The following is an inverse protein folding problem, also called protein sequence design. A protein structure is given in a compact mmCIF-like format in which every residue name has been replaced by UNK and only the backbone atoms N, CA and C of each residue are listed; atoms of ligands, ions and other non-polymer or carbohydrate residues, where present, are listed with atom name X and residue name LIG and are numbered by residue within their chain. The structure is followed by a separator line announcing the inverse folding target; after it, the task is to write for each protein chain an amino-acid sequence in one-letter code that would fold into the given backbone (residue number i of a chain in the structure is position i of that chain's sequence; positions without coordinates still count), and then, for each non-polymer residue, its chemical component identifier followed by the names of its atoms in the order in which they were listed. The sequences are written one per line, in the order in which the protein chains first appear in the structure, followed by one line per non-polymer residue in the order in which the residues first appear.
data_IF_891650855086
#
_entry.id   IF_891650855086
#
_cell.length_a   1.000
_cell.length_b   1.000
_cell.length_c   1.000
_cell.angle_alpha   90.00
_cell.angle_beta   90.00
_cell.angle_gamma   90.00
#
_symmetry.space_group_name_H-M   'P 1'
#
loop_
_entity.id
_entity.type
_entity.pdbx_description
1 polymer ?
#
# COMPACT_ATOMS: atom_id res chain seq x y z
N UNK A 1 -10.27 -5.94 -5.52
CA UNK A 1 -10.60 -5.88 -4.51
C UNK A 1 -8.74 -5.61 -3.85
N UNK A 2 -8.54 -4.61 -2.80
CA UNK A 2 -7.33 -4.68 -2.42
C UNK A 2 -7.07 -5.64 -1.79
N UNK A 3 -5.53 -5.56 -1.00
CA UNK A 3 -5.01 -6.59 -0.22
C UNK A 3 -6.12 -6.50 1.22
N UNK A 4 -6.18 -5.50 1.68
CA UNK A 4 -7.16 -5.37 2.95
C UNK A 4 -8.53 -6.34 3.02
N UNK A 5 -9.29 -6.24 1.85
CA UNK A 5 -10.34 -7.22 1.75
C UNK A 5 -9.94 -8.09 1.58
N UNK A 6 -9.13 -8.48 0.94
CA UNK A 6 -9.06 -10.15 0.78
C UNK A 6 -8.21 -10.86 2.11
N UNK A 7 -7.53 -10.05 2.71
CA UNK A 7 -7.45 -10.53 4.08
C UNK A 7 -8.54 -10.79 5.26
N UNK A 8 -9.55 -9.79 5.05
CA UNK A 8 -10.83 -9.73 5.80
C UNK A 8 -11.52 -10.94 5.23
N UNK A 9 -11.21 -10.98 3.88
CA UNK A 9 -12.30 -12.34 3.66
C UNK A 9 -11.70 -13.84 3.72
N UNK A 10 -10.16 -14.26 3.71
CA UNK A 10 -9.65 -14.84 4.52
C UNK A 10 -10.19 -15.31 6.15
N UNK A 11 -9.76 -14.41 6.70
CA UNK A 11 -10.47 -14.21 8.25
C UNK A 11 -11.98 -14.62 8.27
N UNK A 12 -12.78 -14.12 7.87
CA UNK A 12 -14.44 -14.42 7.62
C UNK A 12 -13.96 -15.89 7.40
N UNK A 13 -13.21 -17.09 6.10
CA UNK A 13 -13.69 -18.08 5.68
C UNK A 13 -13.16 -19.25 6.84
N UNK A 14 -12.18 -18.81 7.79
CA UNK A 14 -11.28 -19.41 8.92
C UNK A 14 -12.40 -19.58 9.93
N UNK A 15 -13.05 -18.19 10.11
CA UNK A 15 -14.15 -18.30 11.34
C UNK A 15 -15.68 -18.59 10.89
N UNK A 16 -15.93 -19.15 9.94
CA UNK A 16 -17.25 -20.02 9.52
C UNK A 16 -16.85 -21.22 9.19
N UNK A 17 -15.77 -21.78 9.41
CA UNK A 17 -15.12 -22.62 8.83
C UNK A 17 -15.88 -23.60 9.79
N UNK A 18 -16.27 -24.67 9.30
CA UNK A 18 -16.51 -26.25 10.70
C UNK A 18 -15.61 -26.45 11.57
N UNK A 19 -15.96 -25.84 12.05
CA UNK A 19 -14.50 -26.71 13.42
C UNK A 19 -14.49 -28.45 13.48
N UNK A 20 -14.04 -28.63 14.38
CA UNK A 20 -13.16 -30.20 14.33
C UNK A 20 -13.83 -30.74 15.54
N UNK A 21 -14.09 -31.41 15.94
CA UNK A 21 -14.57 -31.79 17.18
C UNK A 21 -13.03 -32.91 18.15
N UNK A 22 -13.39 -32.44 19.17
CA UNK A 22 -12.20 -32.67 20.47
C UNK A 22 -10.80 -31.64 20.06
N UNK A 23 -10.62 -30.17 19.16
CA UNK A 23 -9.34 -29.89 18.63
C UNK A 23 -9.71 -28.54 18.60
N UNK A 24 -8.72 -27.82 18.40
CA UNK A 24 -9.04 -26.22 17.88
C UNK A 24 -9.09 -25.77 16.67
N UNK A 25 -8.71 -26.82 15.52
CA UNK A 25 -8.97 -27.03 14.21
C UNK A 25 -10.12 -26.84 13.52
N UNK A 26 -10.04 -26.04 12.04
CA UNK A 26 -11.41 -26.28 11.23
C UNK A 26 -10.74 -26.68 9.82
N UNK A 27 -12.22 -26.99 9.14
CA UNK A 27 -11.77 -27.02 8.22
C UNK A 27 -12.48 -27.11 6.92
N UNK A 28 -11.19 -26.02 6.32
CA UNK A 28 -11.00 -25.63 4.71
C UNK A 28 -10.72 -26.19 3.60
N UNK A 29 -11.18 -25.72 2.65
CA UNK A 29 -11.05 -26.03 1.22
C UNK A 29 -9.66 -25.93 0.97
N UNK A 30 -8.74 -26.62 0.83
CA UNK A 30 -7.22 -26.14 0.06
C UNK A 30 -6.78 -25.50 -0.77
N UNK A 31 -8.03 -25.84 -1.76
CA UNK A 31 -7.84 -25.11 -2.94
C UNK A 31 -8.42 -23.76 -2.77
N UNK A 32 -9.37 -23.60 -2.48
CA UNK A 32 -9.89 -21.99 -2.32
C UNK A 32 -8.84 -21.47 -1.44
N UNK A 33 -8.14 -21.90 -0.45
CA UNK A 33 -7.23 -21.19 0.53
C UNK A 33 -6.32 -21.13 -0.07
N UNK A 34 -5.94 -21.60 -1.13
CA UNK A 34 -4.41 -21.65 -1.81
C UNK A 34 -4.64 -20.87 -3.18
N UNK A 35 -5.96 -20.65 -3.75
CA UNK A 35 -6.16 -19.69 -4.66
C UNK A 35 -6.01 -18.38 -4.21
N UNK A 36 -6.93 -17.76 -2.52
CA UNK A 36 -7.15 -16.72 -2.12
C UNK A 36 -5.20 -16.50 -1.81
N UNK A 37 -4.94 -17.34 -1.15
CA UNK A 37 -3.53 -17.05 -0.95
C UNK A 37 -2.72 -16.37 -2.22
N UNK A 38 -2.43 -17.33 -3.46
CA UNK A 38 -2.32 -16.69 -4.39
C UNK A 38 -2.57 -15.10 -5.12
N UNK A 39 -4.02 -14.78 -5.22
CA UNK A 39 -4.46 -13.82 -5.50
C UNK A 39 -3.44 -12.61 -4.42
N UNK A 40 -3.65 -12.72 -3.23
CA UNK A 40 -2.76 -11.50 -2.34
C UNK A 40 -1.91 -11.34 -2.97
N UNK A 41 -0.57 -12.61 -3.18
CA UNK A 41 0.75 -12.59 -3.88
C UNK A 41 0.74 -11.73 -5.30
N UNK A 42 -0.35 -12.15 -6.00
CA UNK A 42 0.12 -11.07 -7.20
C UNK A 42 -0.42 -9.40 -6.55
N UNK A 43 -1.05 -9.53 -6.10
CA UNK A 43 -1.52 -8.36 -5.59
C UNK A 43 -0.29 -6.78 -4.91
N UNK A 44 -0.07 -7.87 -3.93
CA UNK A 44 1.29 -6.93 -3.18
C UNK A 44 1.97 -6.42 -3.79
N UNK A 45 3.25 -7.00 -5.07
CA UNK A 45 4.44 -6.20 -5.38
C UNK A 45 3.17 -4.84 -6.10
N UNK A 46 2.58 -4.61 -6.66
CA UNK A 46 1.78 -3.95 -7.07
C UNK A 46 1.18 -2.70 -6.05
N UNK A 47 0.72 -2.91 -4.98
CA UNK A 47 0.45 -1.88 -3.83
C UNK A 47 1.64 -1.40 -3.45
N UNK A 48 2.63 -2.15 -3.23
CA UNK A 48 4.45 -1.83 -2.97
C UNK A 48 4.92 -0.65 -3.86
N UNK A 49 4.27 -1.17 -5.11
CA UNK A 49 5.49 -0.26 -6.21
C UNK A 49 4.15 1.61 -6.15
N UNK A 50 3.04 0.85 -5.97
CA UNK A 50 2.15 2.07 -5.77
C UNK A 50 3.09 3.25 -4.93
N UNK A 51 2.99 2.88 -3.64
CA UNK A 51 3.76 3.56 -2.62
C UNK A 51 4.87 3.86 -2.62
N UNK A 52 5.88 3.25 -2.76
CA UNK A 52 6.69 3.53 -3.57
C UNK A 52 6.82 5.32 -4.32
N UNK A 53 6.15 5.07 -5.79
CA UNK A 53 6.26 6.18 -6.74
C UNK A 53 5.07 7.03 -6.22
N UNK A 54 4.48 6.90 -5.09
CA UNK A 54 3.78 8.19 -4.27
C UNK A 54 4.59 8.85 -3.70
N UNK A 55 5.58 8.40 -2.59
CA UNK A 55 6.91 8.72 -1.60
C UNK A 55 7.76 9.13 -2.80
N UNK A 56 8.25 8.72 -3.70
CA UNK A 56 8.94 9.56 -4.74
C UNK A 56 8.41 10.59 -5.46
N UNK A 57 7.19 10.82 -5.84
CA UNK A 57 6.78 11.91 -6.77
C UNK A 57 6.63 13.31 -5.48
N UNK A 58 6.23 12.65 -4.12
CA UNK A 58 6.78 13.66 -3.38
C UNK A 58 7.90 14.08 -2.87
N UNK A 59 8.69 13.82 -3.04
CA UNK A 59 9.70 14.08 -3.46
C UNK A 59 10.46 15.06 -4.12
N UNK A 60 9.72 14.91 -5.24
CA UNK A 60 10.04 15.41 -6.76
C UNK A 60 9.54 16.82 -6.85
N UNK A 61 8.18 16.46 -5.82
CA UNK A 61 7.46 18.03 -5.57
C UNK A 61 8.24 18.52 -4.55
N UNK A 62 8.64 18.06 -3.13
CA UNK A 62 9.28 19.42 -2.38
C UNK A 62 10.06 19.71 -2.98
N UNK A 63 11.31 19.09 -3.36
CA UNK A 63 12.49 19.20 -4.41
C UNK A 63 12.29 20.67 -5.19
N UNK A 64 11.33 20.53 -6.02
CA UNK A 64 10.78 21.59 -6.77
C UNK A 64 10.12 22.98 -6.15
N UNK A 65 9.30 22.42 -4.65
CA UNK A 65 8.64 23.94 -4.07
C UNK A 65 9.88 24.52 -3.65
N UNK A 66 10.86 23.79 -2.78
CA UNK A 66 12.10 23.91 -2.56
C UNK A 66 13.08 25.26 -3.64
N UNK A 67 13.47 25.13 -4.56
CA UNK A 67 14.15 25.55 -5.49
C UNK A 67 13.38 26.74 -6.16
N UNK A 68 12.10 26.80 -6.19
CA UNK A 68 11.29 28.20 -6.54
C UNK A 68 11.12 29.18 -5.55
N UNK A 69 11.18 28.41 -4.23
CA UNK A 69 11.41 29.32 -2.97
C UNK A 69 12.29 30.16 -2.86
N UNK A 70 13.10 29.29 -3.17
CA UNK A 70 15.03 29.98 -3.22
C UNK A 70 15.12 30.99 -4.51
N UNK A 71 14.46 30.61 -5.37
CA UNK A 71 14.82 31.69 -6.63
C UNK A 71 14.12 33.09 -6.66
N UNK A 72 12.67 32.87 -5.63
CA UNK A 72 11.83 33.39 -5.70
C UNK A 72 12.34 34.48 -4.46
N UNK A 73 12.94 33.92 -3.58
CA UNK A 73 14.10 35.49 -2.10
C UNK A 73 15.10 35.50 -3.14
N UNK A 74 15.82 35.13 -3.87
CA UNK A 74 17.22 35.43 -5.04
C UNK A 74 17.03 36.81 -5.67
N UNK A 75 15.40 36.71 -6.45
CA UNK A 75 14.84 37.46 -6.85
C UNK A 75 14.39 38.79 -6.50
N UNK A 76 14.09 38.76 -4.69
CA UNK A 76 13.71 39.91 -4.05
C UNK A 76 14.92 40.18 -3.75
N UNK A 77 16.02 39.78 -3.40
CA UNK A 77 17.38 40.39 -3.01
C UNK A 77 17.73 41.42 -4.11
N UNK A 78 17.94 40.86 -5.29
CA UNK A 78 18.28 41.19 -6.48
C UNK A 78 17.60 42.57 -6.86
N UNK A 79 16.44 42.19 -7.40
CA UNK A 79 15.39 43.71 -7.01
C UNK A 79 15.30 44.86 -6.16
N UNK A 80 15.87 44.26 -5.06
CA UNK A 80 16.28 45.74 -3.54
C UNK A 80 17.57 45.93 -3.62
N UNK A 81 18.25 45.05 -4.62
CA UNK A 81 19.95 46.09 -5.14
C UNK A 81 19.90 46.77 -6.15
N UNK A 82 19.14 47.09 -6.78
CA UNK A 82 18.67 48.08 -7.91
C UNK A 82 18.37 48.99 -7.17
#
# INVERSE_FOLDING_TARGET
MDLSARLQQLEQLVLEAKSMPLSSSVLVSREELLQMISEMQESIPEEIKQARWIVKDREDLLGKARAEGERIVEQAHEDQRR
#
